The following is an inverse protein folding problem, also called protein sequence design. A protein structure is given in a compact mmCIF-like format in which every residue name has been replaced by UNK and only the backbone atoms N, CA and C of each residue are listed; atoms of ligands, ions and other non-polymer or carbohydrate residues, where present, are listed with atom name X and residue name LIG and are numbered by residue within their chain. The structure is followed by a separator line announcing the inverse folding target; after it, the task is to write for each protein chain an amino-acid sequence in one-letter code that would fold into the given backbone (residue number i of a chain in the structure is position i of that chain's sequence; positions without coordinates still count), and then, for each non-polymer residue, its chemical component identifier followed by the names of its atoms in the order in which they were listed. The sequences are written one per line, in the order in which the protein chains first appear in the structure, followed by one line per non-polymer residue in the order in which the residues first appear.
data_IF_622842824934
#
_entry.id   IF_622842824934
#
_cell.length_a   1.000
_cell.length_b   1.000
_cell.length_c   1.000
_cell.angle_alpha   90.00
_cell.angle_beta   90.00
_cell.angle_gamma   90.00
#
_symmetry.space_group_name_H-M   'P 1'
#
loop_
_entity.id
_entity.type
_entity.pdbx_description
1 polymer ?
#
# COMPACT_ATOMS: atom_id res chain seq x y z
N UNK A 1 12.82 -7.63 11.44
CA UNK A 1 12.19 -7.43 12.33
C UNK A 1 10.90 -6.61 11.97
N UNK A 2 10.22 -7.48 11.45
CA UNK A 2 8.16 -7.22 11.85
C UNK A 2 8.14 -6.25 13.22
N UNK A 3 7.65 -5.05 12.75
CA UNK A 3 6.91 -3.93 14.27
C UNK A 3 5.54 -4.93 14.08
N UNK A 4 5.50 -5.95 14.34
CA UNK A 4 3.76 -6.36 14.15
C UNK A 4 3.23 -5.39 15.31
N UNK A 5 2.36 -4.24 14.83
CA UNK A 5 0.90 -3.53 15.39
C UNK A 5 1.85 -2.32 15.81
N UNK A 6 1.01 -1.93 17.38
CA UNK A 6 1.26 -0.34 17.51
C UNK A 6 2.86 -0.17 18.12
N UNK A 7 3.34 0.54 18.15
CA UNK A 7 4.64 1.34 18.55
C UNK A 7 4.41 1.68 20.16
N UNK A 8 3.25 2.24 20.82
CA UNK A 8 3.24 2.92 21.69
C UNK A 8 1.69 2.30 22.54
N UNK A 9 1.10 2.51 23.60
CA UNK A 9 0.51 1.74 24.06
C UNK A 9 -1.64 2.33 23.21
N UNK A 10 -2.08 1.17 23.32
CA UNK A 10 -3.01 1.32 22.56
C UNK A 10 -4.57 2.56 23.23
N UNK A 11 -4.27 2.54 24.86
CA UNK A 11 -5.04 3.63 25.01
C UNK A 11 -5.15 4.72 25.37
N UNK A 12 -3.41 4.94 25.10
CA UNK A 12 -2.48 6.65 24.44
C UNK A 12 -3.50 7.17 22.90
N UNK A 13 -3.35 5.96 22.38
CA UNK A 13 -3.81 6.86 21.30
C UNK A 13 -5.41 6.75 20.63
N UNK A 14 -5.35 8.28 19.84
CA UNK A 14 -6.65 8.54 19.47
C UNK A 14 -7.47 7.60 18.77
N UNK A 15 -8.96 7.47 18.65
CA UNK A 15 -9.54 6.77 17.63
C UNK A 15 -8.72 7.35 16.14
N UNK A 16 -8.90 8.24 15.68
CA UNK A 16 -8.38 8.85 14.75
C UNK A 16 -6.71 8.50 14.61
N UNK A 17 -6.14 8.48 15.11
CA UNK A 17 -4.91 7.66 15.25
C UNK A 17 -4.67 6.09 14.87
N UNK A 18 -5.51 5.51 15.47
CA UNK A 18 -5.94 3.85 15.54
C UNK A 18 -6.58 3.97 14.11
N UNK A 19 -7.22 4.80 13.31
CA UNK A 19 -8.15 4.44 11.93
C UNK A 19 -6.86 4.46 11.13
N UNK A 20 -6.00 5.58 11.27
CA UNK A 20 -4.89 5.81 10.00
C UNK A 20 -3.93 4.56 10.44
N UNK A 21 -3.71 4.03 11.37
CA UNK A 21 -2.44 3.38 11.14
C UNK A 21 -3.05 2.07 11.23
N UNK A 22 -4.89 1.82 11.01
CA UNK A 22 -5.24 0.44 10.36
C UNK A 22 -4.78 0.72 8.63
N UNK A 23 -5.60 1.98 8.32
CA UNK A 23 -5.28 2.37 6.94
C UNK A 23 -3.87 2.19 6.59
N UNK A 24 -3.34 2.43 7.26
CA UNK A 24 -1.27 2.82 6.76
C UNK A 24 -1.00 0.55 6.60
N UNK A 25 -1.19 0.05 7.41
CA UNK A 25 -1.12 -1.21 7.81
C UNK A 25 -1.25 -2.10 6.69
N UNK A 26 -2.88 -1.97 6.60
CA UNK A 26 -3.90 -2.60 5.59
C UNK A 26 -2.81 -2.61 4.01
N UNK A 27 -2.40 -0.99 3.90
CA UNK A 27 -1.74 -0.32 2.38
C UNK A 27 -0.40 -1.29 2.58
N UNK A 28 0.02 -1.55 3.84
CA UNK A 28 1.61 -1.86 3.04
C UNK A 28 1.43 -3.55 3.20
N UNK A 29 0.53 -3.87 3.57
CA UNK A 29 0.07 -5.60 4.02
C UNK A 29 -0.22 -5.38 1.65
N UNK A 30 -1.11 -4.75 1.59
CA UNK A 30 -1.16 -4.86 -0.13
C UNK A 30 -0.26 -4.38 -0.69
N UNK A 31 0.80 -3.92 -0.80
CA UNK A 31 2.39 -3.19 -1.39
C UNK A 31 2.81 -4.74 -1.12
N UNK A 32 2.93 -5.34 0.08
CA UNK A 32 3.82 -6.78 0.27
C UNK A 32 3.08 -7.50 -0.60
N UNK A 33 2.00 -7.73 -0.48
CA UNK A 33 1.38 -8.98 -1.52
C UNK A 33 1.58 -8.87 -2.62
N UNK A 34 1.35 -7.61 -3.77
CA UNK A 34 1.84 -6.91 -4.48
C UNK A 34 2.76 -7.07 -5.05
N UNK A 35 4.24 -7.21 -4.22
CA UNK A 35 5.34 -7.94 -4.60
C UNK A 35 5.73 -9.21 -4.81
N UNK A 36 5.36 -9.85 -3.35
CA UNK A 36 4.97 -11.30 -3.91
C UNK A 36 4.87 -12.32 -4.26
N UNK A 37 3.55 -11.78 -5.42
CA UNK A 37 3.04 -11.93 -5.87
C UNK A 37 4.14 -12.12 -7.30
N UNK A 38 4.36 -10.73 -7.75
CA UNK A 38 5.29 -10.43 -8.89
C UNK A 38 6.25 -11.25 -8.87
N UNK A 39 7.42 -11.41 -7.45
CA UNK A 39 8.69 -12.73 -7.70
C UNK A 39 7.49 -13.86 -7.86
N UNK A 40 6.56 -14.43 -7.55
CA UNK A 40 6.00 -15.24 -7.47
C UNK A 40 5.52 -15.47 -9.30
N UNK A 41 4.60 -14.47 -9.74
CA UNK A 41 4.84 -14.89 -11.16
C UNK A 41 5.91 -14.95 -11.80
N UNK A 42 6.99 -14.71 -11.37
CA UNK A 42 8.55 -14.82 -12.83
C UNK A 42 9.00 -15.94 -12.04
N UNK A 43 8.71 -16.57 -10.80
CA UNK A 43 9.32 -17.88 -11.11
C UNK A 43 8.82 -18.88 -10.73
N UNK A 44 7.12 -18.93 -10.68
CA UNK A 44 6.68 -19.99 -10.85
C UNK A 44 6.33 -20.45 -12.75
N UNK A 45 6.80 -22.28 -12.68
CA UNK A 45 6.59 -22.88 -13.94
C UNK A 45 5.42 -23.51 -14.61
N UNK A 46 4.12 -23.57 -13.45
CA UNK A 46 2.88 -23.85 -13.82
C UNK A 46 2.08 -22.72 -14.58
N UNK A 47 1.86 -22.87 -16.12
CA UNK A 47 0.91 -21.72 -16.45
C UNK A 47 -0.56 -21.11 -15.96
N UNK A 48 -1.12 -22.21 -14.98
CA UNK A 48 -2.54 -22.10 -14.68
C UNK A 48 -2.36 -21.32 -13.29
N UNK A 49 -1.41 -21.78 -12.56
CA UNK A 49 -1.65 -21.07 -11.22
C UNK A 49 -0.27 -19.32 -11.01
N UNK A 50 0.63 -19.41 -12.69
CA UNK A 50 1.09 -17.91 -13.01
C UNK A 50 -0.49 -17.36 -12.96
N UNK A 51 -1.60 -17.59 -14.14
CA UNK A 51 -2.15 -16.79 -14.42
C UNK A 51 -3.39 -16.22 -12.80
N UNK A 52 -3.67 -17.14 -11.73
CA UNK A 52 -4.09 -16.81 -10.68
C UNK A 52 -3.65 -16.10 -9.99
N UNK A 53 -2.03 -16.17 -9.74
CA UNK A 53 -1.38 -14.96 -8.73
C UNK A 53 -0.63 -13.78 -9.81
N UNK A 54 -0.77 -13.89 -11.22
CA UNK A 54 -1.24 -12.63 -11.76
C UNK A 54 -2.41 -11.48 -11.42
N UNK A 55 -3.67 -12.43 -11.51
CA UNK A 55 -5.06 -12.08 -11.38
C UNK A 55 -4.89 -11.43 -10.10
N UNK A 56 -4.55 -12.38 -8.97
CA UNK A 56 -4.68 -11.65 -7.49
C UNK A 56 -3.45 -10.93 -7.44
N UNK A 57 -2.38 -10.62 -8.02
CA UNK A 57 -1.80 -9.53 -8.02
C UNK A 57 -2.02 -8.40 -8.06
N UNK A 58 -2.86 -8.18 -9.32
CA UNK A 58 -3.79 -6.94 -10.04
C UNK A 58 -4.85 -6.56 -9.14
N UNK A 59 -5.35 -7.33 -8.44
CA UNK A 59 -6.42 -6.92 -7.77
C UNK A 59 -6.09 -6.29 -6.45
N UNK A 60 -4.75 -7.02 -5.59
CA UNK A 60 -4.43 -5.98 -4.79
C UNK A 60 -3.65 -4.33 -4.99
N UNK A 61 -3.77 -3.93 -6.22
CA UNK A 61 -3.56 -2.96 -6.52
C UNK A 61 -4.71 -1.63 -6.61
N UNK A 62 -5.63 -2.72 -6.34
CA UNK A 62 -7.26 -1.58 -6.53
C UNK A 62 -7.25 -1.53 -5.35
N UNK A 63 -7.11 -2.51 -4.26
CA UNK A 63 -7.35 -2.67 -3.02
C UNK A 63 -6.29 -1.25 -2.38
N UNK A 64 -5.05 -1.05 -2.51
CA UNK A 64 -3.74 -0.31 -2.23
C UNK A 64 -4.27 0.97 -2.61
N UNK A 65 -4.88 1.41 -4.27
CA UNK A 65 -5.18 1.88 -4.23
C UNK A 65 -6.92 3.06 -3.74
N UNK A 66 -7.26 1.86 -3.69
CA UNK A 66 -9.17 2.58 -2.32
C UNK A 66 -8.44 2.85 -1.02
N UNK A 67 -7.42 2.25 -0.42
CA UNK A 67 -6.82 2.80 0.73
C UNK A 67 -6.15 3.76 0.73
N UNK A 68 -5.46 3.95 0.17
CA UNK A 68 -4.68 4.84 -0.59
C UNK A 68 -5.55 6.03 -0.54
N UNK A 69 -6.11 6.29 -1.18
CA UNK A 69 -7.01 7.25 -1.50
C UNK A 69 -8.22 7.69 -0.11
N UNK A 70 -8.62 7.00 0.50
CA UNK A 70 -9.18 6.89 1.87
C UNK A 70 -8.24 7.90 3.18
N UNK A 71 -6.43 7.52 2.94
CA UNK A 71 -5.40 8.06 3.28
C UNK A 71 -5.75 9.46 2.94
N UNK A 72 -5.71 9.56 1.63
CA UNK A 72 -5.70 11.03 1.06
C UNK A 72 -6.63 11.89 1.24
N UNK A 73 -7.99 11.93 1.65
CA UNK A 73 -9.25 12.60 2.05
C UNK A 73 -8.96 12.78 3.28
N UNK A 74 -8.30 12.28 4.22
CA UNK A 74 -8.17 12.97 5.61
C UNK A 74 -6.73 13.47 6.18
N UNK A 75 -5.45 13.21 5.23
CA UNK A 75 -4.75 13.81 6.02
C UNK A 75 -3.93 15.01 4.49
N UNK A 76 -4.07 16.07 5.26
CA UNK A 76 -4.12 17.39 3.91
C UNK A 76 -2.23 17.04 3.32
N UNK A 77 -1.37 16.73 4.07
CA UNK A 77 -0.05 16.44 4.01
C UNK A 77 -0.14 15.65 2.81
N UNK A 78 -0.79 14.28 3.32
CA UNK A 78 -0.48 13.69 2.14
C UNK A 78 -1.26 13.89 0.79
N UNK A 79 -2.09 14.51 1.04
CA UNK A 79 -3.09 15.07 -0.62
C UNK A 79 -1.77 16.24 -1.04
N UNK A 80 -1.10 17.05 -0.51
CA UNK A 80 -0.33 18.00 -1.61
C UNK A 80 0.25 17.36 -1.67
N UNK A 81 1.20 16.65 -1.19
CA UNK A 81 2.46 15.50 -1.95
C UNK A 81 2.29 14.90 -3.15
N UNK A 82 0.89 14.16 -2.94
CA UNK A 82 0.12 13.13 -3.88
C UNK A 82 -0.15 13.91 -5.35
N UNK A 83 -0.92 15.31 -4.80
CA UNK A 83 -1.13 16.27 -5.86
C UNK A 83 0.44 16.82 -6.67
N UNK A 84 0.94 16.73 -6.00
CA UNK A 84 2.21 17.83 -6.41
C UNK A 84 3.27 16.61 -7.11
N UNK A 85 3.30 15.26 -6.59
CA UNK A 85 3.99 14.01 -7.84
C UNK A 85 3.03 13.31 -8.91
N UNK A 86 2.16 13.00 -8.28
CA UNK A 86 1.39 11.67 -9.10
C UNK A 86 0.59 12.37 -10.86
N UNK A 87 0.90 11.66 -11.44
CA UNK A 87 0.03 12.07 -13.14
C UNK A 87 1.01 13.30 -13.46
N UNK A 88 2.49 12.95 -13.12
CA UNK A 88 3.32 14.23 -13.76
C UNK A 88 4.21 13.32 -14.87
N UNK A 89 4.83 14.02 -15.98
CA UNK A 89 6.16 13.48 -16.36
C UNK A 89 7.11 14.38 -16.22
N UNK A 90 7.69 15.14 -15.22
CA UNK A 90 8.71 15.47 -14.83
C UNK A 90 9.20 14.58 -13.84
N UNK A 91 10.92 14.74 -13.61
CA UNK A 91 11.49 14.05 -12.48
C UNK A 91 11.13 14.41 -11.03
N UNK A 92 11.02 13.06 -10.63
CA UNK A 92 10.54 12.96 -9.27
C UNK A 92 11.22 13.45 -8.35
N UNK A 93 12.73 13.18 -8.56
CA UNK A 93 13.75 13.49 -7.51
C UNK A 93 14.86 14.42 -8.40
N UNK A 94 15.62 15.64 -7.81
CA UNK A 94 16.95 15.98 -8.68
C UNK A 94 18.00 15.60 -7.55
N UNK A 95 19.10 15.25 -8.57
CA UNK A 95 20.55 14.98 -8.00
C UNK A 95 21.37 16.34 -7.93
#
# INVERSE_FOLDING_TARGET
MSNEGYHEPIEELSTETRDMHRAIVSLMEELEAVDWYNQRVDACKDPELRAILKHNRDEEKEHAAMVLEWIRRRDPRFDKELRDYLFTDKKIAHD
#
